data_IF_387712339030
#
_entry.id   IF_387712339030
#
_cell.length_a   1.000
_cell.length_b   1.000
_cell.length_c   1.000
_cell.angle_alpha   90.00
_cell.angle_beta   90.00
_cell.angle_gamma   90.00
#
_symmetry.space_group_name_H-M   'P 1'
#
loop_
_entity.id
_entity.type
_entity.pdbx_description
1 polymer ?
#
# COMPACT_ATOMS: atom_id res chain seq x y z
N UNK A 1 25.20 -29.80 -11.49
CA UNK A 1 23.85 -29.73 -11.15
C UNK A 1 23.18 -28.58 -10.32
N UNK A 2 22.60 -27.20 -10.92
CA UNK A 2 22.42 -26.03 -10.78
C UNK A 2 21.25 -26.19 -9.78
N UNK A 3 21.24 -25.77 -8.24
CA UNK A 3 20.01 -25.79 -7.77
C UNK A 3 19.39 -24.37 -8.14
N UNK A 4 18.13 -24.82 -8.41
CA UNK A 4 17.21 -23.83 -8.81
C UNK A 4 16.92 -22.88 -7.44
N UNK A 5 16.61 -21.41 -8.19
CA UNK A 5 16.74 -20.28 -6.82
C UNK A 5 14.97 -20.57 -6.47
N UNK A 6 14.14 -21.41 -6.34
CA UNK A 6 13.48 -22.23 -5.99
C UNK A 6 13.18 -22.64 -4.74
N UNK A 7 14.70 -23.65 -4.19
CA UNK A 7 14.37 -23.94 -2.80
C UNK A 7 14.97 -22.94 -1.77
N UNK A 8 15.52 -21.92 -2.06
CA UNK A 8 15.84 -20.74 -1.34
C UNK A 8 14.86 -20.35 -0.25
N UNK A 9 13.48 -20.16 -0.47
CA UNK A 9 12.07 -19.87 -0.63
C UNK A 9 11.73 -20.30 1.07
N UNK A 10 12.15 -22.05 0.95
CA UNK A 10 11.71 -22.97 1.67
C UNK A 10 12.62 -23.39 3.07
N UNK A 11 13.63 -22.43 2.70
CA UNK A 11 14.46 -23.14 4.45
C UNK A 11 14.29 -21.91 5.03
N UNK A 12 13.27 -21.10 5.08
CA UNK A 12 12.69 -20.04 5.99
C UNK A 12 11.59 -20.57 7.34
N UNK A 13 10.59 -21.81 6.25
CA UNK A 13 9.50 -21.98 6.85
C UNK A 13 9.72 -23.03 7.68
N UNK A 14 9.72 -23.40 9.30
CA UNK A 14 10.52 -24.50 9.89
C UNK A 14 9.01 -24.74 11.08
N UNK A 15 8.35 -25.84 10.18
CA UNK A 15 7.39 -26.33 11.42
C UNK A 15 7.40 -26.11 12.72
N UNK A 16 6.99 -25.54 13.59
CA UNK A 16 6.40 -25.94 15.12
C UNK A 16 5.68 -26.41 15.83
N UNK A 17 5.79 -27.41 17.06
CA UNK A 17 4.59 -27.85 17.25
C UNK A 17 4.52 -26.98 18.26
N UNK A 18 3.15 -26.10 19.13
CA UNK A 18 2.91 -25.39 19.83
C UNK A 18 1.58 -26.58 21.16
N UNK A 19 2.46 -26.57 22.29
CA UNK A 19 1.65 -27.46 23.39
C UNK A 19 0.99 -26.75 24.73
N UNK A 20 0.29 -26.70 24.66
CA UNK A 20 -0.64 -25.96 25.77
C UNK A 20 -1.49 -26.94 26.74
N UNK A 21 -1.26 -27.29 28.26
CA UNK A 21 -2.01 -27.80 28.90
C UNK A 21 -3.52 -27.52 28.76
N UNK A 22 -4.26 -26.41 28.64
CA UNK A 22 -5.73 -25.77 28.11
C UNK A 22 -5.94 -24.98 26.99
N UNK A 23 -6.31 -25.18 26.23
CA UNK A 23 -6.78 -24.22 25.33
C UNK A 23 -8.00 -23.87 25.01
N UNK A 24 -7.82 -22.43 25.60
CA UNK A 24 -9.21 -21.51 25.80
C UNK A 24 -9.75 -21.17 24.51
N UNK A 25 -11.08 -20.56 24.00
CA UNK A 25 -11.83 -20.54 22.69
C UNK A 25 -11.03 -19.06 22.38
N UNK A 26 -10.25 -18.02 22.79
CA UNK A 26 -10.04 -17.26 22.21
C UNK A 26 -8.24 -17.32 21.52
N UNK A 27 -7.71 -18.55 22.54
CA UNK A 27 -6.46 -19.15 21.84
C UNK A 27 -6.94 -19.62 20.54
N UNK A 28 -7.57 -20.43 20.46
CA UNK A 28 -8.10 -21.52 19.15
C UNK A 28 -8.80 -20.07 18.32
N UNK A 29 -9.25 -19.17 18.46
CA UNK A 29 -9.94 -18.37 17.60
C UNK A 29 -8.61 -17.66 17.09
N UNK A 30 -7.78 -17.08 17.58
CA UNK A 30 -6.43 -15.90 17.19
C UNK A 30 -5.56 -17.12 16.23
N UNK A 31 -5.61 -18.44 16.54
CA UNK A 31 -4.96 -19.70 15.29
C UNK A 31 -5.80 -19.68 14.40
N UNK A 32 -6.88 -19.58 14.57
CA UNK A 32 -8.15 -19.38 13.40
C UNK A 32 -7.78 -18.63 12.42
N UNK A 33 -8.09 -16.93 13.31
CA UNK A 33 -7.17 -15.41 12.65
C UNK A 33 -6.03 -15.94 11.75
N UNK A 34 -4.81 -16.19 12.29
CA UNK A 34 -3.49 -16.14 11.94
C UNK A 34 -3.83 -17.03 11.06
N UNK A 35 -4.20 -17.74 10.74
CA UNK A 35 -4.39 -18.86 9.28
C UNK A 35 -5.11 -18.59 8.09
N UNK A 36 -5.79 -17.78 8.21
CA UNK A 36 -6.48 -16.91 7.09
C UNK A 36 -5.56 -15.67 6.61
N UNK A 37 -5.18 -15.03 7.73
CA UNK A 37 -4.17 -13.80 7.62
C UNK A 37 -2.92 -13.97 7.19
N UNK A 38 -2.45 -15.57 6.83
CA UNK A 38 -1.45 -15.94 6.40
C UNK A 38 -0.83 -15.34 4.90
N UNK A 39 0.19 -14.31 5.09
CA UNK A 39 0.51 -13.67 3.87
C UNK A 39 0.04 -12.73 2.68
N UNK A 40 -1.32 -13.35 2.34
CA UNK A 40 -1.46 -12.51 1.17
C UNK A 40 -2.71 -11.64 1.00
N UNK A 41 -3.51 -12.03 2.51
CA UNK A 41 -4.66 -10.87 2.47
C UNK A 41 -4.41 -9.62 3.01
N UNK A 42 -3.71 -8.44 2.11
CA UNK A 42 -3.92 -7.48 1.96
C UNK A 42 -4.87 -6.68 1.65
N UNK A 43 -5.85 -5.86 2.74
CA UNK A 43 -6.82 -5.43 2.50
C UNK A 43 -7.04 -4.33 1.42
N UNK A 44 -5.72 -3.38 2.17
CA UNK A 44 -5.42 -1.69 2.05
C UNK A 44 -3.57 -2.03 1.72
N UNK A 45 -3.64 -0.98 0.77
CA UNK A 45 -2.21 -0.34 0.33
C UNK A 45 -2.81 1.24 0.93
N UNK A 46 -1.40 1.71 1.17
CA UNK A 46 -1.45 3.11 1.54
C UNK A 46 -0.20 3.52 1.34
N UNK A 47 0.24 4.97 0.81
CA UNK A 47 0.80 5.45 -0.49
C UNK A 47 0.60 6.33 0.55
N UNK A 48 1.87 6.69 1.64
CA UNK A 48 2.41 8.55 2.06
C UNK A 48 3.19 9.05 1.63
N UNK A 49 2.95 9.58 1.30
CA UNK A 49 3.99 10.86 -0.10
C UNK A 49 4.22 12.43 0.82
N UNK A 50 5.68 12.94 0.37
CA UNK A 50 5.71 13.99 0.80
C UNK A 50 6.89 14.28 -0.55
N UNK A 51 6.88 15.63 -0.86
CA UNK A 51 8.40 16.09 -1.53
C UNK A 51 9.79 15.53 -1.13
N UNK A 52 9.93 14.61 -2.00
CA UNK A 52 11.09 13.80 -1.88
C UNK A 52 11.45 12.88 -0.72
N UNK A 53 10.42 12.45 -0.13
CA UNK A 53 9.84 11.17 0.68
C UNK A 53 8.83 10.53 0.17
N UNK A 54 8.40 9.18 -0.43
CA UNK A 54 7.48 8.72 -0.19
C UNK A 54 7.49 7.21 0.45
N UNK A 55 6.60 6.22 1.11
CA UNK A 55 6.56 5.61 1.57
C UNK A 55 5.23 4.57 1.37
N UNK A 56 5.24 3.24 1.08
CA UNK A 56 4.33 2.36 0.59
C UNK A 56 4.06 1.70 1.74
N UNK A 57 2.85 1.22 1.99
CA UNK A 57 2.49 0.76 3.22
C UNK A 57 1.54 -0.23 2.82
N UNK A 58 1.24 -1.67 3.31
CA UNK A 58 0.57 -2.70 3.02
C UNK A 58 -0.23 -3.09 4.24
N UNK A 59 -1.37 -2.70 4.67
CA UNK A 59 -1.80 -2.84 5.37
C UNK A 59 -3.24 -4.12 5.73
N UNK A 60 -2.87 -5.26 6.53
CA UNK A 60 -3.36 -6.24 6.37
C UNK A 60 -4.15 -5.76 7.91
N UNK A 61 -4.98 -7.02 8.24
CA UNK A 61 -6.24 -7.19 9.66
C UNK A 61 -5.06 -6.61 10.82
N UNK A 62 -4.06 -7.38 10.84
CA UNK A 62 -3.10 -7.77 11.96
C UNK A 62 -1.92 -6.89 11.91
N UNK A 63 -1.19 -6.96 10.86
CA UNK A 63 -0.20 -6.38 10.46
C UNK A 63 -0.19 -5.64 9.54
N UNK A 64 0.76 -4.17 9.77
CA UNK A 64 1.08 -3.46 8.54
C UNK A 64 2.58 -3.25 8.39
N UNK A 65 2.86 -3.73 7.17
CA UNK A 65 4.21 -3.97 6.27
C UNK A 65 4.66 -2.99 5.68
N UNK A 66 5.74 -1.80 5.66
CA UNK A 66 6.46 -1.61 5.04
C UNK A 66 6.95 -1.98 3.81
N UNK A 67 6.40 -1.70 2.68
CA UNK A 67 6.71 -2.39 1.69
C UNK A 67 8.14 -1.64 0.97
N UNK A 68 8.02 -0.42 0.88
CA UNK A 68 9.22 0.49 0.21
C UNK A 68 8.86 1.70 0.74
N UNK A 69 10.59 2.51 0.86
CA UNK A 69 10.74 3.35 1.29
C UNK A 69 11.80 4.33 0.40
N UNK A 70 11.10 5.26 -0.30
CA UNK A 70 11.65 6.34 -1.28
C UNK A 70 12.03 7.32 -0.75
N UNK A 71 13.12 7.93 -1.15
CA UNK A 71 14.07 9.00 -0.32
C UNK A 71 15.34 9.74 -1.48
N UNK A 72 14.38 10.74 -2.31
CA UNK A 72 15.06 11.49 -2.70
C UNK A 72 15.70 13.16 -2.71
N UNK A 73 16.40 13.30 -2.20
CA UNK A 73 16.90 15.07 -1.89
C UNK A 73 16.17 15.17 -2.81
N UNK A 74 14.88 16.48 -3.01
CA UNK A 74 14.65 17.77 -4.25
C UNK A 74 15.57 18.39 -3.85
N UNK A 75 16.27 19.64 -4.83
CA UNK A 75 16.67 20.49 -4.69
C UNK A 75 15.64 21.66 -4.38
N UNK A 76 16.02 22.24 -3.51
CA UNK A 76 14.64 23.67 -3.24
C UNK A 76 15.00 24.25 -4.43
N UNK A 77 13.49 24.87 -4.63
CA UNK A 77 12.95 25.78 -5.30
C UNK A 77 13.98 27.18 -5.98
N UNK A 78 15.09 27.61 -6.34
CA UNK A 78 15.57 28.85 -6.39
C UNK A 78 15.58 29.10 -8.23
N UNK A 79 15.41 30.11 -8.22
CA UNK A 79 15.83 30.63 -9.87
C UNK A 79 15.78 29.95 -10.82
N UNK A 80 16.93 29.47 -11.91
CA UNK A 80 17.30 28.63 -12.88
C UNK A 80 16.84 27.17 -12.40
N UNK A 81 16.79 26.62 -11.41
CA UNK A 81 16.75 25.59 -10.99
C UNK A 81 15.38 25.24 -10.78
N UNK A 82 14.56 25.87 -11.01
CA UNK A 82 13.37 25.43 -11.59
C UNK A 82 12.92 24.54 -12.08
N UNK A 83 13.17 23.94 -13.62
CA UNK A 83 13.43 23.13 -14.48
C UNK A 83 13.92 21.76 -13.81
N UNK A 84 15.16 22.06 -13.21
CA UNK A 84 15.34 20.65 -12.50
C UNK A 84 14.71 20.04 -11.25
N UNK A 85 14.13 21.38 -10.84
CA UNK A 85 13.29 20.57 -9.94
C UNK A 85 12.40 19.93 -10.26
N UNK A 86 11.32 20.61 -11.66
CA UNK A 86 10.21 19.70 -12.33
C UNK A 86 10.17 18.40 -12.71
N UNK A 87 12.00 18.15 -13.14
CA UNK A 87 12.57 17.22 -13.87
C UNK A 87 12.95 15.70 -12.55
N UNK A 88 13.39 16.69 -11.63
CA UNK A 88 13.56 15.64 -10.34
C UNK A 88 12.55 15.32 -9.76
N UNK A 89 10.99 15.74 -9.69
CA UNK A 89 9.97 15.69 -9.37
C UNK A 89 9.03 14.13 -9.91
N UNK A 90 9.36 14.87 -11.46
CA UNK A 90 8.90 13.48 -12.43
C UNK A 90 9.41 12.29 -12.06
N UNK A 91 10.91 12.24 -12.31
CA UNK A 91 11.61 11.39 -12.14
C UNK A 91 11.25 10.55 -10.28
N UNK A 92 10.68 11.32 -9.41
CA UNK A 92 10.62 10.52 -8.38
C UNK A 92 8.99 10.04 -8.36
N UNK A 93 8.16 10.74 -8.94
CA UNK A 93 7.24 10.18 -9.31
C UNK A 93 7.57 8.90 -10.48
N UNK A 94 7.86 8.76 -11.02
CA UNK A 94 8.19 7.58 -12.15
C UNK A 94 8.90 6.10 -11.35
N UNK A 95 9.91 7.01 -10.34
CA UNK A 95 10.45 5.64 -9.51
C UNK A 95 9.29 4.96 -8.51
N UNK A 96 8.45 5.94 -7.56
CA UNK A 96 7.47 5.88 -6.82
C UNK A 96 6.28 4.63 -7.66
N UNK A 97 6.04 5.11 -9.06
CA UNK A 97 4.69 4.68 -9.36
C UNK A 97 5.40 2.85 -10.12
N UNK A 98 6.79 2.99 -10.02
CA UNK A 98 7.24 1.58 -10.60
C UNK A 98 7.31 0.69 -9.07
N UNK A 99 7.87 1.16 -8.98
CA UNK A 99 7.73 0.31 -7.16
C UNK A 99 6.29 0.29 -6.28
N UNK A 100 5.55 1.20 -6.83
CA UNK A 100 3.95 0.34 -6.92
C UNK A 100 3.32 0.01 -7.38
N UNK A 101 3.56 -0.52 -8.83
CA UNK A 101 3.25 -1.41 -9.44
C UNK A 101 3.91 -3.12 -9.15
N UNK A 102 5.31 -2.62 -8.86
CA UNK A 102 5.71 -4.19 -8.65
C UNK A 102 5.27 -4.87 -6.63
N UNK A 103 4.75 -3.95 -6.13
CA UNK A 103 4.65 -4.10 -4.86
C UNK A 103 3.15 -4.31 -4.82
N UNK A 104 1.87 -3.78 -5.25
CA UNK A 104 0.67 -4.04 -5.05
C UNK A 104 -0.28 -4.44 -6.13
N UNK A 105 -0.27 -5.79 -5.60
CA UNK A 105 -1.35 -6.33 -6.71
C UNK A 105 -2.64 -5.88 -6.45
N UNK A 106 -3.62 -5.63 -7.68
CA UNK A 106 -4.84 -5.43 -7.40
C UNK A 106 -6.09 -6.56 -7.21
N UNK A 107 -5.62 -7.98 -7.50
CA UNK A 107 -6.48 -8.66 -7.58
C UNK A 107 -6.47 -9.19 -5.64
N UNK A 108 -5.33 -8.91 -4.72
CA UNK A 108 -5.51 -8.98 -3.30
C UNK A 108 -5.92 -7.24 -2.32
N UNK A 109 -5.47 -6.48 -3.28
CA UNK A 109 -5.84 -5.33 -2.55
C UNK A 109 -7.34 -4.61 -3.18
N UNK A 110 -7.69 -4.47 -1.55
CA UNK A 110 -9.02 -4.16 -2.27
C UNK A 110 -8.76 -2.29 -2.25
N UNK A 111 -8.27 -1.63 -2.25
CA UNK A 111 -8.39 -0.05 -2.06
C UNK A 111 -7.10 -0.12 -1.75
N UNK A 112 -6.97 1.08 -2.14
CA UNK A 112 -5.49 2.17 -2.40
C UNK A 112 -5.48 3.30 -1.97
N UNK A 113 -4.95 4.04 -0.75
CA UNK A 113 -4.92 5.10 -0.43
C UNK A 113 -3.92 5.75 -0.77
N UNK A 114 -3.73 7.09 -1.36
CA UNK A 114 -2.80 7.95 -1.34
C UNK A 114 -3.10 9.36 -0.48
N UNK A 115 -1.87 9.23 0.14
CA UNK A 115 -1.97 10.38 1.27
C UNK A 115 -1.15 11.33 1.36
N UNK A 116 -0.96 12.31 1.36
CA UNK A 116 -0.15 13.68 1.34
C UNK A 116 -0.23 14.71 1.83
N UNK A 117 0.50 15.85 2.32
CA UNK A 117 0.41 16.79 2.88
C UNK A 117 0.08 17.74 1.71
N UNK A 118 -0.94 18.53 1.43
CA UNK A 118 -0.95 19.27 0.29
C UNK A 118 -1.61 18.93 -1.39
N UNK A 119 -0.95 19.21 -2.61
CA UNK A 119 -1.32 18.62 -3.39
C UNK A 119 -0.41 18.05 -3.94
N UNK A 120 0.71 17.41 -3.71
CA UNK A 120 1.85 16.13 -4.10
C UNK A 120 0.63 14.96 -4.51
N UNK A 121 -0.51 14.21 -3.29
CA UNK A 121 -1.19 13.40 -3.54
C UNK A 121 -1.97 13.59 -5.39
N UNK A 122 -2.51 14.50 -5.85
CA UNK A 122 -2.84 14.92 -6.82
C UNK A 122 -2.64 15.06 -8.04
N UNK A 123 -1.09 15.70 -8.10
CA UNK A 123 -0.40 15.94 -8.59
C UNK A 123 0.35 14.68 -8.99
N UNK A 124 0.13 13.68 -8.34
CA UNK A 124 0.94 12.14 -8.61
C UNK A 124 -0.25 11.30 -9.09
N UNK A 125 -1.42 11.68 -8.67
CA UNK A 125 -2.61 11.17 -9.41
C UNK A 125 -2.58 10.82 -10.36
N UNK A 126 -3.03 12.29 -11.14
CA UNK A 126 -2.82 12.78 -12.63
C UNK A 126 -1.74 12.17 -13.37
N UNK A 127 -0.19 12.71 -12.71
CA UNK A 127 0.47 11.35 -13.27
C UNK A 127 0.54 10.19 -13.67
N UNK A 128 -0.09 9.30 -12.95
CA UNK A 128 -0.18 7.73 -12.96
C UNK A 128 -1.31 7.84 -13.79
N UNK A 129 -2.34 8.35 -13.66
CA UNK A 129 -3.54 8.58 -14.94
C UNK A 129 -3.17 8.24 -16.27
N UNK A 130 -1.99 9.88 -16.66
CA UNK A 130 -1.18 9.99 -17.76
C UNK A 130 -0.78 9.01 -18.22
N UNK A 131 0.30 8.19 -17.27
CA UNK A 131 1.38 7.13 -17.76
C UNK A 131 0.14 5.72 -18.49
N UNK A 132 -0.63 5.33 -17.14
CA UNK A 132 -1.56 4.54 -17.52
C UNK A 132 -2.55 4.47 -18.76
N UNK A 133 -2.59 6.00 -18.84
CA UNK A 133 -3.29 6.08 -20.94
C UNK A 133 -1.88 6.04 -21.81
N UNK A 134 -1.11 6.27 -21.28
CA UNK A 134 0.10 6.44 -22.27
C UNK A 134 0.73 4.57 -22.54
N UNK A 135 0.84 3.52 -21.15
CA UNK A 135 1.44 2.76 -21.62
C UNK A 135 0.42 1.64 -21.06
N UNK A 136 0.38 0.52 -22.25
CA UNK A 136 -0.54 -0.50 -22.44
C UNK A 136 -0.25 -1.73 -21.67
N UNK A 137 0.64 -1.25 -20.40
CA UNK A 137 1.21 -2.16 -19.43
C UNK A 137 0.34 -2.18 -17.91
N UNK A 138 -0.54 -1.03 -18.12
CA UNK A 138 -1.06 -0.26 -16.57
C UNK A 138 -2.95 -0.32 -16.49
N UNK A 139 -3.28 -1.20 -17.48
CA UNK A 139 -4.57 -1.59 -17.57
C UNK A 139 -5.15 -1.47 -16.20
N UNK A 140 -4.76 -2.45 -15.18
CA UNK A 140 -5.03 -2.82 -14.05
C UNK A 140 -5.41 -1.18 -13.14
N UNK A 141 -4.47 -0.18 -12.96
CA UNK A 141 -4.62 0.92 -12.83
C UNK A 141 -6.15 1.49 -13.41
N UNK A 142 -5.98 1.77 -14.63
CA UNK A 142 -7.13 2.10 -15.30
C UNK A 142 -8.70 1.52 -14.80
N UNK A 143 -8.54 0.35 -14.55
CA UNK A 143 -9.80 -0.45 -14.34
C UNK A 143 -9.86 -0.16 -13.23
N UNK A 144 -9.21 -0.08 -12.13
CA UNK A 144 -9.82 0.14 -11.06
C UNK A 144 -8.94 1.40 -10.10
N UNK A 145 -9.76 2.17 -11.14
CA UNK A 145 -9.54 3.58 -10.51
C UNK A 145 -10.59 4.28 -9.75
N UNK A 146 -11.38 3.61 -9.70
CA UNK A 146 -12.58 3.41 -8.07
C UNK A 146 -11.68 3.15 -6.74
N UNK A 147 -11.36 2.58 -6.85
CA UNK A 147 -10.27 1.91 -6.23
C UNK A 147 -9.30 2.35 -5.09
N UNK A 148 -8.98 3.47 -6.09
CA UNK A 148 -8.30 4.92 -5.45
C UNK A 148 -8.65 6.20 -4.84
N UNK A 149 -8.14 5.70 -3.48
CA UNK A 149 -8.88 6.97 -2.86
C UNK A 149 -7.50 8.17 -2.26
N UNK A 150 -8.02 9.38 -2.83
CA UNK A 150 -7.25 10.47 -2.34
C UNK A 150 -7.32 11.12 -0.91
N UNK A 151 -6.67 11.05 0.27
CA UNK A 151 -6.65 11.35 1.43
C UNK A 151 -5.39 12.44 1.64
N UNK A 152 -5.78 13.40 3.28
CA UNK A 152 -4.67 14.14 3.99
C UNK A 152 -4.03 13.59 4.90
N UNK A 153 -2.85 14.04 4.60
CA UNK A 153 -2.13 13.18 5.54
C UNK A 153 -1.15 14.72 6.56
N UNK A 154 -1.32 14.72 7.86
CA UNK A 154 -0.53 15.72 8.14
C UNK A 154 1.41 15.35 7.75
N UNK A 155 1.68 14.16 7.62
CA UNK A 155 3.41 14.12 7.01
C UNK A 155 3.35 13.17 6.15
N UNK A 156 4.16 12.99 5.43
CA UNK A 156 4.95 11.41 4.99
C UNK A 156 5.38 10.82 5.68
N UNK A 157 5.55 10.70 7.13
CA UNK A 157 6.36 9.75 7.88
C UNK A 157 5.34 8.89 8.35
N UNK A 158 5.85 7.70 8.94
CA UNK A 158 5.14 6.48 9.53
C UNK A 158 4.08 6.48 10.52
N UNK A 159 4.70 7.44 11.29
CA UNK A 159 3.86 8.08 12.28
C UNK A 159 2.77 8.60 11.67
N UNK A 160 2.30 9.38 10.55
CA UNK A 160 0.88 9.42 10.11
C UNK A 160 0.07 8.96 9.66
N UNK A 161 0.71 7.32 10.03
CA UNK A 161 -0.39 6.31 9.09
C UNK A 161 -2.22 6.38 9.99
N UNK A 162 -1.63 6.43 11.43
CA UNK A 162 -2.85 6.55 12.46
C UNK A 162 -3.91 7.29 12.04
N UNK A 163 -3.31 8.44 11.68
CA UNK A 163 -4.10 9.66 11.35
C UNK A 163 -4.88 9.50 9.94
N UNK A 164 -4.53 8.82 9.06
CA UNK A 164 -5.13 8.21 8.15
C UNK A 164 -5.78 7.06 7.83
N UNK A 165 -5.57 6.04 9.05
CA UNK A 165 -6.48 5.28 9.21
C UNK A 165 -7.77 5.37 9.83
N UNK A 166 -7.28 6.64 11.01
CA UNK A 166 -8.55 6.71 12.05
C UNK A 166 -9.72 7.99 11.19
N UNK A 167 -9.09 8.71 10.38
CA UNK A 167 -10.30 9.35 9.43
C UNK A 167 -11.73 7.72 8.49
N UNK A 168 -12.45 8.47 9.47
CA UNK A 168 -13.98 7.34 9.22
C UNK A 168 -14.57 7.34 7.79
N UNK A 169 -13.73 8.47 7.03
CA UNK A 169 -14.70 8.88 5.44
C UNK A 169 -13.94 7.40 4.44
N UNK A 170 -12.27 6.96 4.66
CA UNK A 170 -11.91 6.70 3.87
C UNK A 170 -11.77 4.80 4.00
N UNK A 171 -12.23 4.80 4.90
CA UNK A 171 -12.23 3.41 5.30
C UNK A 171 -13.70 2.75 4.91
N UNK A 172 -14.99 3.57 5.41
CA UNK A 172 -16.05 3.62 4.86
C UNK A 172 -16.12 3.55 3.64
N UNK A 173 -15.86 4.37 2.80
CA UNK A 173 -15.83 3.95 1.39
C UNK A 173 -15.48 3.03 0.68
N UNK A 174 -14.48 2.51 1.14
CA UNK A 174 -13.28 1.09 0.82
C UNK A 174 -13.92 -0.19 1.24
N UNK A 175 -15.04 0.07 2.18
CA UNK A 175 -15.54 -1.12 2.79
C UNK A 175 -17.18 -1.12 2.24
N UNK A 176 -17.72 -0.47 1.97
CA UNK A 176 -18.94 -0.14 1.60
C UNK A 176 -19.05 -0.93 0.01
N UNK A 177 -17.87 -1.19 -0.85
CA UNK A 177 -17.95 -2.27 -1.99
C UNK A 177 -17.76 -3.48 -1.74
N UNK A 178 -17.60 -3.91 -0.78
CA UNK A 178 -17.50 -5.70 -0.37
C UNK A 178 -19.50 -6.44 -0.21
N UNK A 179 -19.16 -6.73 -1.63
CA UNK A 179 -20.41 -7.88 -1.33
C UNK A 179 -21.06 -8.56 -0.40
N UNK A 180 -20.33 -8.63 0.47
CA UNK A 180 -20.60 -9.51 1.54
C UNK A 180 -21.00 -8.90 3.02
N UNK A 181 -21.12 -7.70 2.98
CA UNK A 181 -21.90 -6.73 4.31
C UNK A 181 -23.15 -6.63 3.97
N UNK A 182 -24.30 -7.35 3.31
CA UNK A 182 -25.25 -7.47 3.58
C UNK A 182 -25.71 -9.11 4.08
N UNK A 183 -25.90 -9.17 5.47
CA UNK A 183 -26.43 -10.08 6.22
C UNK A 183 -25.79 -10.03 7.76
N UNK A 184 -25.87 -9.02 8.26
CA UNK A 184 -26.12 -8.76 10.18
C UNK A 184 -26.94 -7.98 10.49
N UNK A 185 -28.21 -7.98 9.75
CA UNK A 185 -29.16 -7.43 11.05
C UNK A 185 -30.36 -7.78 11.16
N UNK A 186 -30.26 -8.64 11.72
CA UNK A 186 -31.52 -9.89 12.37
C UNK A 186 -31.24 -10.11 13.59
#
# INVERSE_FOLDING_TARGET
>A
MFASPIDFFWWWWRPFILRKEVWDWQALDRIQQSCDDTAANADLAVLLMQEGLAHLFLVGRSVTATRARFEVPIPRKHGCAMAAYDTALNDFFARVLDAFLNHVDFGLVQCVVIASLGFTKDQFCDHMLLQATCRSDMRAVTENKARIVLSRAPSGYPHSLKDVLGEKSHVDLCFTNCPWETDHNL
#
